data_IF_853868557115
#
_entry.id   IF_853868557115
#
_cell.length_a   1.000
_cell.length_b   1.000
_cell.length_c   1.000
_cell.angle_alpha   90.00
_cell.angle_beta   90.00
_cell.angle_gamma   90.00
#
_symmetry.space_group_name_H-M   'P 1'
#
loop_
_entity.id
_entity.type
_entity.pdbx_description
1 polymer ?
#
# COMPACT_ATOMS: atom_id res chain seq x y z
N UNK A 1 -32.91 28.78 -21.82
CA UNK A 1 -33.06 27.73 -21.52
C UNK A 1 -31.67 27.20 -21.56
N UNK A 2 -30.41 28.46 -20.45
CA UNK A 2 -28.71 27.75 -20.69
C UNK A 2 -29.05 27.92 -19.18
N UNK A 3 -29.64 28.05 -17.88
CA UNK A 3 -28.90 27.41 -16.26
C UNK A 3 -29.23 26.41 -16.23
N UNK A 4 -29.76 25.62 -17.24
CA UNK A 4 -30.16 24.14 -16.55
C UNK A 4 -29.16 23.51 -16.99
N UNK A 5 -28.17 23.36 -18.05
CA UNK A 5 -27.13 22.85 -18.78
C UNK A 5 -26.04 22.86 -17.58
N UNK A 6 -25.68 24.13 -17.02
CA UNK A 6 -24.72 24.38 -16.61
C UNK A 6 -24.69 23.98 -15.01
N UNK A 7 -25.40 23.42 -14.16
CA UNK A 7 -26.18 22.80 -13.03
C UNK A 7 -25.73 21.26 -13.13
N UNK A 8 -26.05 20.93 -14.56
CA UNK A 8 -25.68 19.39 -15.36
C UNK A 8 -23.78 19.71 -15.07
N UNK A 9 -23.11 20.26 -15.67
CA UNK A 9 -21.75 20.43 -15.90
C UNK A 9 -21.45 20.64 -14.43
N UNK A 10 -21.51 21.21 -13.36
CA UNK A 10 -21.13 21.22 -12.48
C UNK A 10 -21.13 20.14 -11.15
N UNK A 11 -22.38 19.36 -11.56
CA UNK A 11 -23.05 18.17 -10.74
C UNK A 11 -21.73 17.09 -11.05
N UNK A 12 -21.21 17.03 -12.61
CA UNK A 12 -20.48 15.73 -12.87
C UNK A 12 -19.15 16.19 -12.74
N UNK A 13 -18.19 17.14 -12.41
CA UNK A 13 -16.76 17.55 -11.95
C UNK A 13 -16.68 17.44 -10.31
N UNK A 14 -17.63 17.04 -9.58
CA UNK A 14 -17.60 16.63 -8.16
C UNK A 14 -17.71 15.55 -7.94
N UNK A 15 -17.21 14.35 -9.05
CA UNK A 15 -17.31 13.02 -8.94
C UNK A 15 -15.67 12.46 -9.16
N UNK A 16 -14.89 13.44 -9.81
CA UNK A 16 -13.50 12.90 -9.86
C UNK A 16 -12.94 12.94 -8.98
N UNK A 17 -13.08 11.72 -8.20
CA UNK A 17 -12.04 11.43 -6.66
C UNK A 17 -10.89 10.86 -7.34
N UNK A 18 -9.76 10.98 -7.64
CA UNK A 18 -8.38 10.63 -7.76
C UNK A 18 -8.30 9.90 -6.43
N UNK A 19 -8.51 8.66 -6.39
CA UNK A 19 -7.94 7.78 -5.17
C UNK A 19 -6.41 7.88 -5.22
N UNK A 20 -5.82 8.82 -4.75
CA UNK A 20 -4.84 8.50 -4.31
C UNK A 20 -4.79 6.99 -3.76
N UNK A 21 -3.88 6.35 -4.60
CA UNK A 21 -3.63 5.00 -3.71
C UNK A 21 -2.18 5.24 -2.41
N UNK A 22 -2.57 4.42 -1.33
CA UNK A 22 -1.57 4.19 -0.31
C UNK A 22 -0.38 3.51 -0.66
N UNK A 23 0.30 4.08 -1.82
CA UNK A 23 1.11 3.68 -2.56
C UNK A 23 2.38 4.07 -1.82
N UNK A 24 3.34 3.04 -1.66
CA UNK A 24 4.88 3.58 -0.76
C UNK A 24 5.95 3.07 -1.74
N UNK A 25 7.13 3.83 -2.46
CA UNK A 25 8.16 3.25 -3.35
C UNK A 25 9.34 3.11 -2.67
N UNK A 26 10.29 2.20 -3.37
CA UNK A 26 11.63 2.59 -2.71
C UNK A 26 11.84 3.54 -3.25
N UNK A 27 13.27 4.43 -2.40
CA UNK A 27 13.83 5.71 -2.20
C UNK A 27 14.40 5.70 -3.65
N UNK A 28 15.04 4.83 -4.42
CA UNK A 28 16.07 4.98 -5.07
C UNK A 28 15.06 5.13 -6.58
N UNK A 29 13.75 4.50 -6.36
CA UNK A 29 12.58 4.47 -7.72
C UNK A 29 12.72 5.89 -8.86
N UNK A 30 13.17 5.33 -9.86
CA UNK A 30 13.26 7.03 -11.20
C UNK A 30 12.03 7.34 -11.23
N UNK A 31 12.04 8.56 -12.27
CA UNK A 31 10.68 9.12 -12.54
C UNK A 31 10.16 8.05 -13.70
N UNK A 32 10.64 7.30 -14.10
CA UNK A 32 9.57 6.17 -15.72
C UNK A 32 9.39 4.87 -14.43
N UNK A 33 10.02 4.39 -13.53
CA UNK A 33 9.50 3.94 -12.67
C UNK A 33 8.61 4.00 -11.96
N UNK A 34 8.15 5.64 -11.29
CA UNK A 34 6.94 6.27 -11.01
C UNK A 34 5.81 6.31 -11.69
N UNK A 35 6.26 6.64 -12.88
CA UNK A 35 5.20 6.47 -13.92
C UNK A 35 4.80 5.47 -14.39
N UNK A 36 5.38 4.21 -14.46
CA UNK A 36 5.16 3.17 -14.69
C UNK A 36 4.25 2.67 -13.67
N UNK A 37 4.51 2.70 -12.30
CA UNK A 37 3.41 2.08 -11.35
C UNK A 37 2.05 2.69 -11.16
N UNK A 38 2.45 4.20 -11.44
CA UNK A 38 1.02 5.29 -11.49
C UNK A 38 0.09 5.30 -12.96
N UNK A 39 0.56 4.59 -13.68
CA UNK A 39 -0.02 4.20 -15.06
C UNK A 39 -0.77 3.03 -14.42
N UNK A 40 -1.11 2.65 -13.81
CA UNK A 40 -1.94 1.46 -13.44
C UNK A 40 -1.52 -0.13 -14.33
N UNK A 41 -0.46 0.31 -15.00
CA UNK A 41 0.42 -1.12 -15.98
C UNK A 41 0.21 -2.24 -15.34
N UNK A 42 -0.70 -2.97 -15.18
CA UNK A 42 -0.78 -4.57 -14.56
C UNK A 42 0.07 -5.09 -14.97
N UNK A 43 1.64 -4.83 -15.59
CA UNK A 43 2.42 -5.47 -15.90
C UNK A 43 3.67 -5.10 -15.29
N UNK A 44 4.70 -6.52 -15.48
CA UNK A 44 3.99 -7.74 -14.41
C UNK A 44 3.19 -7.71 -13.50
N UNK A 45 2.19 -8.02 -13.32
CA UNK A 45 0.96 -8.07 -12.25
C UNK A 45 1.96 -7.90 -10.93
N UNK A 46 1.05 -7.04 -9.94
CA UNK A 46 0.90 -6.86 -8.60
C UNK A 46 2.62 -6.99 -7.66
N UNK A 47 3.60 -6.48 -8.24
CA UNK A 47 5.11 -6.36 -8.16
C UNK A 47 5.18 -5.48 -6.72
N UNK A 48 4.33 -5.60 -5.99
CA UNK A 48 3.49 -5.01 -4.43
C UNK A 48 3.37 -6.50 -3.30
N UNK A 49 3.57 -5.94 -2.37
CA UNK A 49 3.24 -6.07 -1.11
C UNK A 49 1.80 -5.51 -0.44
N UNK A 50 0.49 -5.82 -0.42
CA UNK A 50 -0.24 -5.62 0.45
C UNK A 50 -0.35 -5.39 2.03
N UNK A 51 -0.80 -4.29 2.44
CA UNK A 51 -1.01 -4.50 3.75
C UNK A 51 -2.57 -3.34 4.50
N UNK A 52 -3.20 -4.56 5.30
CA UNK A 52 -4.47 -3.82 5.35
C UNK A 52 -4.48 -3.94 6.86
N UNK A 53 -4.89 -2.99 7.38
CA UNK A 53 -5.00 -2.98 9.08
C UNK A 53 -6.75 -2.92 9.11
N UNK A 54 -7.45 -3.83 9.72
CA UNK A 54 -8.59 -4.37 10.12
C UNK A 54 -8.51 -4.43 11.67
N UNK A 55 -7.33 -4.53 12.44
CA UNK A 55 -7.30 -4.34 13.83
C UNK A 55 -8.03 -2.79 14.46
N UNK A 56 -7.98 -3.01 15.95
CA UNK A 56 -8.61 -1.93 16.89
C UNK A 56 -7.67 -0.35 16.93
N UNK A 57 -6.49 -0.91 16.44
CA UNK A 57 -5.13 0.25 17.03
C UNK A 57 -4.94 0.15 15.75
N UNK A 58 -3.67 1.21 15.81
CA UNK A 58 -3.21 1.91 14.73
C UNK A 58 -1.97 1.16 14.65
N UNK A 59 -0.83 0.86 13.61
CA UNK A 59 0.04 0.29 13.37
C UNK A 59 1.50 0.88 12.49
N UNK A 60 2.31 0.68 13.14
CA UNK A 60 3.74 1.28 12.70
C UNK A 60 3.89 0.34 11.35
N UNK A 61 4.40 0.14 10.08
CA UNK A 61 5.40 -0.49 9.19
C UNK A 61 6.67 0.21 8.87
N UNK A 62 7.68 -0.84 8.78
CA UNK A 62 9.01 -0.96 8.50
C UNK A 62 9.33 -1.64 8.00
N UNK A 63 9.91 -1.29 6.39
CA UNK A 63 10.59 -2.69 5.38
C UNK A 63 11.84 -2.16 4.78
N UNK A 64 12.79 -2.85 4.75
CA UNK A 64 13.85 -2.46 4.28
C UNK A 64 13.50 -3.78 2.70
N UNK A 65 13.97 -2.70 1.85
CA UNK A 65 13.91 -3.10 0.76
C UNK A 65 15.47 -4.50 0.38
N UNK A 66 15.59 -4.88 -0.82
CA UNK A 66 16.73 -6.11 -0.97
C UNK A 66 18.04 -5.60 -1.36
N UNK A 67 17.98 -3.75 -1.52
CA UNK A 67 19.14 -3.43 -1.83
C UNK A 67 19.56 -2.59 -0.32
N UNK A 68 18.90 -2.65 0.38
CA UNK A 68 19.25 -2.02 1.87
C UNK A 68 18.43 -0.86 2.09
N UNK A 69 17.75 -0.36 1.49
CA UNK A 69 16.86 1.04 1.50
C UNK A 69 15.91 0.31 2.21
N UNK A 70 14.88 1.79 3.06
CA UNK A 70 13.75 1.48 3.98
C UNK A 70 13.04 1.92 3.50
N UNK A 71 11.71 1.29 3.84
CA UNK A 71 10.22 2.23 4.15
C UNK A 71 9.71 2.31 5.36
N UNK A 72 8.76 3.45 5.88
CA UNK A 72 8.22 3.50 7.31
C UNK A 72 7.08 4.66 7.39
N UNK A 73 5.99 4.13 7.58
CA UNK A 73 4.95 4.97 7.36
C UNK A 73 3.76 4.10 8.29
N UNK A 74 2.95 4.63 8.83
CA UNK A 74 1.52 4.20 9.46
C UNK A 74 0.56 4.21 8.53
N UNK A 75 -0.52 2.64 9.31
CA UNK A 75 -1.54 2.59 8.61
C UNK A 75 -2.81 2.53 9.91
N UNK A 76 -3.42 4.04 9.80
CA UNK A 76 -4.44 3.95 10.71
C UNK A 76 -5.63 2.87 10.99
N UNK A 77 -6.21 2.75 12.03
CA UNK A 77 -7.71 1.66 11.61
C UNK A 77 -8.18 2.11 11.17
N UNK A 78 -8.59 0.34 9.95
CA UNK A 78 -9.72 0.99 9.19
C UNK A 78 -10.06 1.60 7.94
N UNK A 79 -8.11 1.81 8.15
CA UNK A 79 -7.96 3.14 6.40
C UNK A 79 -7.86 1.90 5.61
N UNK A 80 -7.98 2.46 4.64
CA UNK A 80 -7.61 1.79 3.16
C UNK A 80 -6.38 1.13 2.67
N UNK A 81 -6.11 0.01 2.04
CA UNK A 81 -5.38 -0.69 2.01
C UNK A 81 -3.80 -0.15 1.50
N UNK A 82 -2.68 -0.45 2.23
CA UNK A 82 -1.38 0.04 1.54
C UNK A 82 -0.35 -1.03 0.61
N UNK A 83 -0.16 -0.35 -0.05
CA UNK A 83 0.86 -1.05 -1.03
C UNK A 83 2.33 -0.48 -0.74
N UNK A 84 3.48 -1.49 -0.62
CA UNK A 84 4.70 -1.06 -1.33
C UNK A 84 5.11 -1.73 -2.42
N UNK A 85 5.52 -0.59 -3.50
CA UNK A 85 6.02 -1.23 -4.58
C UNK A 85 7.40 -2.03 -4.27
N UNK A 86 7.70 -3.21 -5.12
CA UNK A 86 8.51 -3.73 -5.34
C UNK A 86 9.31 -3.48 -6.77
N UNK A 87 8.58 -2.62 -7.26
CA UNK A 87 9.01 -2.31 -8.97
C UNK A 87 9.78 -0.95 -8.42
N UNK A 88 11.20 -1.47 -9.00
CA UNK A 88 12.12 -0.11 -9.26
C UNK A 88 13.50 -0.37 -9.70
N UNK A 89 14.02 0.60 -10.38
CA UNK A 89 15.41 -0.03 -11.13
C UNK A 89 14.82 -0.77 -12.32
N UNK A 90 13.68 -0.61 -13.23
CA UNK A 90 12.98 -0.81 -14.39
C UNK A 90 12.57 -2.82 -13.91
N UNK A 91 12.52 -3.14 -13.04
CA UNK A 91 12.65 -4.36 -12.36
C UNK A 91 12.04 -4.65 -11.16
N UNK A 92 10.83 -5.74 -11.43
CA UNK A 92 10.09 -6.19 -10.03
C UNK A 92 10.93 -7.25 -8.88
N UNK A 93 11.64 -6.87 -7.79
CA UNK A 93 12.10 -7.24 -6.89
C UNK A 93 10.96 -8.55 -6.33
N UNK A 94 11.95 -9.37 -5.58
CA UNK A 94 11.36 -11.00 -5.09
C UNK A 94 10.19 -11.13 -3.81
N UNK A 95 10.98 -10.20 -3.30
CA UNK A 95 10.39 -9.45 -1.90
C UNK A 95 11.09 -8.46 -0.78
N UNK A 96 10.66 -8.26 0.38
CA UNK A 96 11.72 -7.43 1.31
C UNK A 96 11.14 -7.84 2.38
N UNK A 97 11.93 -7.54 3.50
CA UNK A 97 11.85 -7.55 5.04
C UNK A 97 11.10 -6.29 5.66
N UNK A 98 9.34 -6.85 6.35
CA UNK A 98 8.41 -6.23 6.86
C UNK A 98 8.41 -6.57 8.28
N UNK A 99 8.00 -5.31 8.96
CA UNK A 99 8.10 -5.23 10.88
C UNK A 99 6.98 -4.64 10.81
N UNK A 100 5.81 -4.78 10.88
CA UNK A 100 5.10 -4.36 11.72
C UNK A 100 4.38 -4.37 13.35
N UNK A 101 4.49 -3.17 13.64
CA UNK A 101 4.63 -3.11 15.39
C UNK A 101 3.14 -2.08 15.85
N UNK A 102 2.67 -3.30 16.61
CA UNK A 102 1.51 -1.36 17.52
C UNK A 102 2.17 -1.41 18.57
N UNK A 103 1.18 0.12 18.87
CA UNK A 103 2.11 0.76 20.43
C UNK A 103 2.51 -0.13 21.43
N UNK A 104 2.24 -1.78 21.14
CA UNK A 104 2.70 -2.56 22.31
C UNK A 104 3.34 -3.51 22.27
N UNK A 105 3.46 -4.19 20.68
CA UNK A 105 4.37 -4.80 20.24
C UNK A 105 4.51 -5.05 18.99
N UNK A 106 5.48 -5.99 18.32
CA UNK A 106 5.67 -6.60 17.50
C UNK A 106 4.22 -7.29 16.76
N UNK A 107 3.57 -7.12 15.59
CA UNK A 107 2.35 -8.19 15.13
C UNK A 107 3.24 -9.16 14.02
N UNK A 108 3.90 -8.66 13.38
CA UNK A 108 5.05 -9.13 12.24
C UNK A 108 5.94 -8.77 12.03
N UNK A 109 6.85 -9.88 12.04
CA UNK A 109 8.40 -9.59 11.61
C UNK A 109 8.75 -10.63 10.68
N UNK A 110 9.30 -10.24 9.07
CA UNK A 110 9.95 -11.70 8.48
C UNK A 110 9.89 -11.09 6.72
N UNK A 111 10.65 -12.06 6.18
CA UNK A 111 10.52 -11.52 5.05
C UNK A 111 9.40 -11.70 3.87
N UNK A 112 9.14 -10.85 3.25
CA UNK A 112 7.27 -11.14 2.87
C UNK A 112 7.81 -11.21 0.93
N UNK A 113 7.37 -11.98 0.21
CA UNK A 113 7.04 -12.26 -0.99
C UNK A 113 6.35 -10.44 -1.86
N UNK A 114 7.04 -10.55 -2.74
CA UNK A 114 5.87 -9.91 -3.88
C UNK A 114 4.70 -10.92 -4.40
N UNK A 115 3.01 -10.29 -4.60
CA UNK A 115 2.08 -10.74 -4.69
C UNK A 115 1.44 -11.37 -3.32
N UNK A 116 2.38 -10.59 -2.33
CA UNK A 116 1.50 -11.01 -0.48
C UNK A 116 0.59 -10.46 -0.07
N UNK A 117 -0.41 -10.56 0.31
CA UNK A 117 -1.21 -9.40 1.17
C UNK A 117 -1.20 -10.01 2.85
N UNK A 118 -0.66 -8.68 3.67
CA UNK A 118 -0.90 -8.89 5.31
C UNK A 118 -1.58 -7.86 5.67
N UNK A 119 -2.74 -8.85 6.04
CA UNK A 119 -3.59 -8.67 6.75
C UNK A 119 -3.73 -8.58 8.54
N UNK A 120 -3.75 -7.57 9.20
CA UNK A 120 -3.73 -7.26 10.66
C UNK A 120 -5.15 -7.36 11.07
N UNK A 121 -5.55 -8.31 12.06
CA UNK A 121 -7.07 -8.41 12.20
C UNK A 121 -7.08 -8.81 14.06
N UNK A 122 -8.17 -8.27 14.71
CA UNK A 122 -8.38 -8.56 15.50
C UNK A 122 -8.55 -9.96 15.80
N UNK A 123 -7.84 -10.60 17.27
CA UNK A 123 -7.08 -11.93 17.43
C UNK A 123 -7.30 -12.00 19.39
N UNK A 124 -8.46 -12.25 19.79
CA UNK A 124 -8.94 -12.23 21.08
C UNK A 124 -8.48 -10.54 21.73
N UNK A 125 -7.40 -10.33 22.49
CA UNK A 125 -7.39 -8.62 23.29
C UNK A 125 -5.94 -8.42 22.53
N UNK A 126 -5.83 -8.79 21.28
CA UNK A 126 -4.48 -8.55 20.77
C UNK A 126 -5.28 -8.32 18.99
N UNK A 127 -3.88 -8.04 18.07
CA UNK A 127 -4.04 -7.61 16.98
C UNK A 127 -3.12 -9.21 16.35
N UNK A 128 -3.32 -9.68 14.80
CA UNK A 128 -3.07 -10.83 14.81
C UNK A 128 -2.33 -10.69 12.89
N UNK A 129 -0.85 -11.00 12.72
CA UNK A 129 -1.19 -10.76 11.40
C UNK A 129 -1.62 -12.10 10.38
N UNK A 130 -2.36 -11.87 9.43
CA UNK A 130 -2.69 -13.27 8.74
C UNK A 130 -1.95 -12.75 7.43
N UNK A 131 -0.47 -13.85 6.85
CA UNK A 131 -0.38 -13.90 5.68
C UNK A 131 -0.77 -14.82 4.53
N UNK A 132 -1.71 -14.10 3.32
CA UNK A 132 -1.79 -14.84 2.34
C UNK A 132 -0.80 -14.66 1.13
N UNK A 133 -0.38 -15.68 0.16
CA UNK A 133 0.13 -15.65 -1.04
C UNK A 133 -0.79 -15.93 -2.33
N UNK A 134 -0.61 -14.37 -3.07
CA UNK A 134 -1.77 -15.07 -4.25
C UNK A 134 -1.13 -16.23 -5.21
#
# INVERSE_FOLDING_TARGET
MKLKSFLFLVCFSLFSHVFAANVHLNPNADTKDKQSIQKGVTYPGYCQIEIINQSYTDVNVFGTFDDGSTVDFNIYRYESPHYISLFYNFYCHSGMYITITSPFYTIYSGWTNVNSTIRVVPFLKEAKAELSTR
#
